data_IF_256962631486
#
_entry.id   IF_256962631486
#
_cell.length_a   1.000
_cell.length_b   1.000
_cell.length_c   1.000
_cell.angle_alpha   90.00
_cell.angle_beta   90.00
_cell.angle_gamma   90.00
#
_symmetry.space_group_name_H-M   'P 1'
#
loop_
_entity.id
_entity.type
_entity.pdbx_description
1 polymer ?
#
# COMPACT_ATOMS: atom_id res chain seq x y z
N UNK A 1 -34.45 76.72 -1.80
CA UNK A 1 -33.20 75.67 -1.56
C UNK A 1 -32.46 75.82 -0.24
N UNK A 2 -33.05 75.06 0.74
CA UNK A 2 -31.88 74.38 2.08
C UNK A 2 -30.86 73.92 1.29
N UNK A 3 -29.41 74.15 1.61
CA UNK A 3 -28.00 73.83 1.23
C UNK A 3 -27.73 73.20 2.11
N UNK A 4 -27.95 71.32 2.04
CA UNK A 4 -27.50 70.20 2.99
C UNK A 4 -26.02 70.50 3.07
N UNK A 5 -25.03 71.13 4.39
CA UNK A 5 -23.79 71.25 4.21
C UNK A 5 -23.06 70.15 4.42
N UNK A 6 -22.25 69.44 3.60
CA UNK A 6 -22.16 68.14 3.82
C UNK A 6 -20.48 68.28 4.77
N UNK A 7 -20.32 68.12 5.27
CA UNK A 7 -19.23 67.94 6.18
C UNK A 7 -18.37 67.11 5.38
N UNK A 8 -16.90 67.79 5.41
CA UNK A 8 -15.75 66.83 4.87
C UNK A 8 -15.75 65.33 5.80
N UNK A 9 -16.31 64.75 5.37
CA UNK A 9 -16.44 63.06 5.74
C UNK A 9 -14.83 62.77 5.53
N UNK A 10 -13.88 62.97 6.79
CA UNK A 10 -12.51 62.71 6.87
C UNK A 10 -12.07 61.45 6.45
N UNK A 11 -10.93 61.91 5.65
CA UNK A 11 -10.45 60.05 5.43
C UNK A 11 -10.01 59.11 5.89
N UNK A 12 -9.66 59.66 7.38
CA UNK A 12 -9.42 58.65 7.97
C UNK A 12 -10.52 57.59 8.90
N UNK A 13 -12.18 58.33 9.01
CA UNK A 13 -12.95 57.78 9.34
C UNK A 13 -13.32 56.74 8.31
N UNK A 14 -13.27 57.06 7.21
CA UNK A 14 -13.46 56.18 6.16
C UNK A 14 -12.64 54.79 6.17
N UNK A 15 -11.65 55.40 6.63
CA UNK A 15 -10.52 54.11 6.43
C UNK A 15 -11.11 52.83 7.56
N UNK A 16 -11.04 53.59 8.45
CA UNK A 16 -11.25 52.91 9.96
C UNK A 16 -12.68 52.19 10.27
N UNK A 17 -13.31 52.42 8.88
CA UNK A 17 -15.35 52.00 8.64
C UNK A 17 -14.64 50.86 8.15
N UNK A 18 -13.85 51.22 6.84
CA UNK A 18 -13.63 50.14 6.02
C UNK A 18 -13.11 48.82 6.27
N UNK A 19 -12.27 48.83 7.23
CA UNK A 19 -11.04 48.22 8.20
C UNK A 19 -11.88 47.31 8.85
N UNK A 20 -12.83 48.08 9.60
CA UNK A 20 -13.88 47.72 10.49
C UNK A 20 -14.80 46.28 9.88
N UNK A 21 -15.51 47.12 8.82
CA UNK A 21 -16.03 45.75 8.06
C UNK A 21 -15.18 44.65 7.33
N UNK A 22 -14.59 45.11 6.82
CA UNK A 22 -13.37 43.48 6.32
C UNK A 22 -13.41 42.68 7.69
N UNK A 23 -12.67 43.17 8.84
CA UNK A 23 -12.46 42.49 10.32
C UNK A 23 -13.95 41.48 10.39
N UNK A 24 -15.43 42.46 10.41
CA UNK A 24 -16.41 41.86 10.42
C UNK A 24 -16.73 40.83 9.58
N UNK A 25 -16.91 41.13 8.01
CA UNK A 25 -16.61 40.25 7.41
C UNK A 25 -15.98 38.86 7.15
N UNK A 26 -14.95 38.61 7.85
CA UNK A 26 -13.65 37.91 7.74
C UNK A 26 -14.57 36.76 9.03
N UNK A 27 -15.44 35.79 9.42
CA UNK A 27 -15.66 35.17 10.25
C UNK A 27 -14.02 34.61 11.08
N UNK A 28 -13.57 35.14 12.00
CA UNK A 28 -11.92 34.27 12.51
C UNK A 28 -12.01 33.05 12.98
N UNK A 29 -13.40 32.82 13.50
CA UNK A 29 -13.55 31.45 14.09
C UNK A 29 -13.97 30.29 13.00
N UNK A 30 -14.47 30.77 11.93
CA UNK A 30 -14.23 29.64 11.06
C UNK A 30 -13.46 29.47 10.43
N UNK A 31 -12.72 29.99 10.00
CA UNK A 31 -10.70 30.16 9.83
C UNK A 31 -10.30 28.87 10.81
N UNK A 32 -10.42 29.71 12.41
CA UNK A 32 -9.54 28.95 13.02
C UNK A 32 -9.78 27.20 13.02
N UNK A 33 -11.31 26.93 13.16
CA UNK A 33 -12.06 25.54 13.14
C UNK A 33 -11.23 25.36 11.10
N UNK A 34 -11.43 25.80 10.12
CA UNK A 34 -10.99 24.93 9.21
C UNK A 34 -9.61 24.67 9.51
N UNK A 35 -8.18 25.47 10.21
CA UNK A 35 -7.24 25.55 10.38
C UNK A 35 -6.96 24.22 11.37
N UNK A 36 -7.94 23.87 12.16
CA UNK A 36 -7.64 22.90 13.37
C UNK A 36 -8.25 21.48 12.60
N UNK A 37 -9.07 21.48 11.98
CA UNK A 37 -9.39 20.28 10.76
C UNK A 37 -8.43 20.20 9.74
N UNK A 38 -7.66 21.21 8.93
CA UNK A 38 -6.56 20.23 8.33
C UNK A 38 -5.32 19.93 9.16
N UNK A 39 -5.15 20.26 10.00
CA UNK A 39 -4.15 20.20 11.33
C UNK A 39 -4.51 18.64 11.61
N UNK A 40 -5.98 18.64 11.75
CA UNK A 40 -5.87 16.83 12.62
C UNK A 40 -6.32 15.77 11.08
N UNK A 41 -6.55 16.78 9.67
CA UNK A 41 -6.05 15.63 8.58
C UNK A 41 -4.79 15.05 8.00
N UNK A 42 -4.06 16.62 8.26
CA UNK A 42 -2.34 16.40 8.19
C UNK A 42 -1.44 15.44 9.24
N UNK A 43 -2.28 15.26 10.57
CA UNK A 43 -1.68 14.44 11.53
C UNK A 43 -2.23 12.81 10.98
N UNK A 44 -3.23 12.41 10.22
CA UNK A 44 -4.32 11.54 10.22
C UNK A 44 -3.61 10.80 9.08
N UNK A 45 -2.95 11.74 7.51
CA UNK A 45 -2.57 11.44 6.93
C UNK A 45 -0.85 11.05 7.26
N UNK A 46 -0.11 11.59 7.89
CA UNK A 46 1.15 11.24 8.91
C UNK A 46 1.22 9.51 9.38
N UNK A 47 0.20 9.48 10.04
CA UNK A 47 0.10 8.16 10.64
C UNK A 47 0.26 7.10 9.57
N UNK A 48 -1.18 7.56 8.52
CA UNK A 48 -1.61 6.45 7.56
C UNK A 48 -0.36 6.28 6.72
N UNK A 49 0.86 7.38 6.08
CA UNK A 49 1.64 6.75 5.88
C UNK A 49 2.54 5.98 6.53
N UNK A 50 3.17 6.30 7.89
CA UNK A 50 3.43 5.21 8.72
C UNK A 50 2.86 3.83 9.01
N UNK A 51 1.83 3.75 8.47
CA UNK A 51 0.91 2.41 8.66
C UNK A 51 1.53 1.58 7.46
N UNK A 52 1.08 2.60 6.16
CA UNK A 52 1.05 1.99 5.21
C UNK A 52 3.21 1.46 5.08
N UNK A 53 3.92 2.08 5.43
CA UNK A 53 5.57 1.85 5.29
C UNK A 53 5.87 0.58 5.94
N UNK A 54 5.02 0.66 7.41
CA UNK A 54 4.96 -0.76 7.96
C UNK A 54 4.96 -1.84 7.49
N UNK A 55 3.50 -1.86 6.91
CA UNK A 55 2.47 -2.70 6.34
C UNK A 55 3.63 -3.41 4.88
N UNK A 56 4.26 -2.59 4.01
CA UNK A 56 5.10 -2.86 3.36
C UNK A 56 6.62 -3.39 3.57
N UNK A 57 7.13 -2.74 5.01
CA UNK A 57 8.31 -3.81 5.37
C UNK A 57 8.10 -5.46 5.57
N UNK A 58 6.63 -5.42 6.42
CA UNK A 58 6.25 -6.79 6.82
C UNK A 58 5.78 -7.88 5.47
N UNK A 59 5.45 -7.02 4.46
CA UNK A 59 5.24 -7.98 3.46
C UNK A 59 6.50 -8.44 2.23
N UNK A 60 7.67 -7.42 2.23
CA UNK A 60 8.97 -7.31 2.08
C UNK A 60 9.71 -8.69 2.77
N UNK A 61 9.63 -8.52 4.01
CA UNK A 61 10.09 -9.79 4.88
C UNK A 61 9.81 -11.01 4.51
N UNK A 62 7.98 -11.23 4.52
CA UNK A 62 7.57 -12.56 3.83
C UNK A 62 7.78 -12.93 2.27
N UNK A 63 7.97 -11.96 1.45
CA UNK A 63 8.25 -12.22 0.23
C UNK A 63 9.89 -12.83 0.47
N UNK A 64 10.57 -12.40 1.05
CA UNK A 64 11.81 -12.64 1.43
C UNK A 64 12.48 -14.40 1.13
N UNK A 65 11.19 -14.59 2.56
CA UNK A 65 11.21 -15.85 3.22
C UNK A 65 10.65 -16.55 2.17
N UNK A 66 9.66 -16.21 1.59
CA UNK A 66 9.20 -16.93 0.41
C UNK A 66 9.85 -17.40 -0.79
N UNK A 67 10.77 -16.57 -1.56
CA UNK A 67 12.05 -16.86 -1.98
C UNK A 67 13.06 -17.68 -1.83
N UNK A 68 13.35 -17.53 -0.83
CA UNK A 68 14.40 -18.15 0.31
C UNK A 68 14.21 -20.22 0.48
N UNK A 69 12.73 -20.22 0.78
CA UNK A 69 12.16 -21.52 0.66
C UNK A 69 12.20 -22.08 -0.72
N UNK A 70 11.34 -21.21 -1.80
CA UNK A 70 11.39 -21.85 -3.03
C UNK A 70 12.84 -21.92 -3.50
N UNK A 71 13.66 -21.42 -3.10
CA UNK A 71 15.43 -21.61 -3.68
C UNK A 71 15.53 -22.75 -2.90
N UNK A 72 15.33 -23.04 -1.47
CA UNK A 72 15.67 -24.47 -1.03
C UNK A 72 14.76 -25.46 -1.87
N UNK A 73 13.57 -25.73 -1.66
CA UNK A 73 12.54 -26.68 -2.50
C UNK A 73 13.61 -26.63 -4.05
N UNK A 74 13.60 -26.06 -4.92
CA UNK A 74 14.18 -26.17 -6.26
C UNK A 74 15.61 -26.91 -6.01
N UNK A 75 16.15 -26.92 -4.84
CA UNK A 75 17.86 -27.20 -4.64
C UNK A 75 17.50 -28.78 -4.42
N UNK A 76 16.49 -29.34 -2.92
CA UNK A 76 16.09 -30.34 -3.01
C UNK A 76 15.12 -31.23 -4.11
N UNK A 77 14.18 -30.44 -4.87
CA UNK A 77 13.89 -30.66 -6.33
C UNK A 77 14.88 -31.64 -6.71
N UNK A 78 15.59 -30.98 -7.34
CA UNK A 78 16.77 -31.45 -8.19
C UNK A 78 17.70 -32.15 -7.71
N UNK A 79 18.03 -32.08 -6.69
CA UNK A 79 18.67 -33.36 -5.96
C UNK A 79 17.62 -34.90 -5.92
N UNK A 80 16.92 -34.48 -5.60
CA UNK A 80 16.19 -35.63 -5.31
C UNK A 80 15.60 -36.42 -7.20
N UNK A 81 15.54 -35.77 -8.11
CA UNK A 81 15.34 -36.10 -10.01
C UNK A 81 16.97 -36.65 -10.22
N UNK A 82 18.18 -36.27 -9.65
CA UNK A 82 19.57 -37.18 -9.33
C UNK A 82 19.47 -38.13 -8.75
N UNK A 83 18.85 -38.08 -7.50
CA UNK A 83 19.15 -39.63 -6.98
C UNK A 83 17.96 -40.49 -7.31
N UNK A 84 16.99 -40.18 -8.40
CA UNK A 84 16.18 -40.87 -8.90
C UNK A 84 16.80 -41.75 -9.67
N UNK A 85 17.82 -41.09 -11.14
CA UNK A 85 18.17 -41.33 -11.93
C UNK A 85 19.58 -42.04 -11.52
N UNK A 86 20.15 -42.09 -10.31
CA UNK A 86 21.09 -43.16 -10.18
C UNK A 86 21.00 -44.36 -9.20
N UNK A 87 19.84 -44.76 -8.79
CA UNK A 87 18.89 -45.61 -8.08
C UNK A 87 18.28 -46.22 -9.42
N UNK A 88 18.43 -46.03 -10.67
CA UNK A 88 17.68 -47.10 -11.38
C UNK A 88 16.23 -46.91 -11.30
N UNK A 89 15.94 -45.63 -10.59
CA UNK A 89 13.88 -45.92 -10.58
C UNK A 89 13.95 -44.70 -11.60
N UNK A 90 14.68 -44.25 -12.79
CA UNK A 90 14.81 -43.57 -13.56
C UNK A 90 13.76 -44.21 -15.07
N UNK A 91 13.23 -45.62 -14.86
CA UNK A 91 12.27 -46.01 -15.92
C UNK A 91 11.27 -45.01 -16.07
N UNK A 92 11.49 -45.28 -17.83
CA UNK A 92 10.08 -44.35 -17.92
C UNK A 92 8.59 -45.21 -17.56
N UNK A 93 7.86 -43.99 -17.82
CA UNK A 93 6.37 -44.75 -17.16
C UNK A 93 5.85 -46.00 -17.98
N UNK A 94 6.31 -45.95 -19.04
CA UNK A 94 6.27 -47.10 -20.33
C UNK A 94 6.88 -48.64 -20.18
N UNK A 95 8.52 -47.86 -19.43
CA UNK A 95 9.24 -49.47 -19.10
C UNK A 95 8.82 -49.70 -17.60
N UNK A 96 8.03 -49.21 -17.04
CA UNK A 96 6.97 -50.08 -15.63
C UNK A 96 5.93 -50.58 -15.89
N UNK A 97 5.33 -50.31 -17.29
CA UNK A 97 4.09 -50.75 -17.53
C UNK A 97 4.65 -51.65 -18.28
N UNK A 98 5.69 -52.33 -19.02
CA UNK A 98 5.81 -53.27 -20.02
C UNK A 98 6.77 -54.42 -18.84
N UNK A 99 7.38 -53.71 -17.82
CA UNK A 99 7.83 -54.96 -16.44
C UNK A 99 6.76 -55.16 -15.69
N UNK A 100 5.44 -54.83 -15.54
CA UNK A 100 4.46 -54.76 -15.46
C UNK A 100 3.71 -56.60 -16.27
N UNK A 101 3.74 -56.05 -17.54
CA UNK A 101 3.25 -57.10 -18.38
C UNK A 101 3.70 -58.46 -18.52
N UNK A 102 5.15 -58.13 -18.66
CA UNK A 102 6.23 -59.46 -18.66
C UNK A 102 6.42 -60.53 -17.35
N UNK A 103 6.24 -59.60 -16.11
CA UNK A 103 5.87 -60.22 -14.71
C UNK A 103 4.36 -60.84 -14.94
N UNK A 104 3.59 -59.86 -15.06
CA UNK A 104 1.97 -61.34 -15.18
C UNK A 104 2.22 -61.97 -16.47
N UNK A 105 2.76 -62.11 -17.60
CA UNK A 105 3.09 -62.99 -18.27
C UNK A 105 3.01 -64.53 -17.99
N UNK A 106 4.49 -63.79 -17.10
CA UNK A 106 5.10 -65.27 -16.28
C UNK A 106 5.01 -65.74 -15.49
N UNK A 107 3.65 -65.28 -14.79
CA UNK A 107 2.61 -66.26 -13.58
C UNK A 107 1.60 -66.47 -14.17
N UNK A 108 1.62 -66.67 -15.67
CA UNK A 108 0.03 -67.05 -16.26
C UNK A 108 0.47 -68.05 -16.81
N UNK A 109 2.27 -68.83 -16.40
CA UNK A 109 2.70 -69.46 -17.23
C UNK A 109 3.56 -70.65 -16.67
#
# INVERSE_FOLDING_TARGET
MKRLAAGPMTTLEYNEWWVRRINENIPEQKLENKIEQMEEEKMNLRLDIDVQKLEAETLRKGKNKAEEDLDSLKTDYKKLCLSMRTVGLGKTSEQWRKEIQDEKAKVDR
#
